data_IF_226267000893
#
_entry.id   IF_226267000893
#
_cell.length_a   1.000
_cell.length_b   1.000
_cell.length_c   1.000
_cell.angle_alpha   90.00
_cell.angle_beta   90.00
_cell.angle_gamma   90.00
#
_symmetry.space_group_name_H-M   'P 1'
#
loop_
_entity.id
_entity.type
_entity.pdbx_description
1 polymer ?
#
# COMPACT_ATOMS: atom_id res chain seq x y z
N UNK A 1 -8.34 -1.08 -8.64
CA UNK A 1 -8.71 -1.20 -7.23
C UNK A 1 -10.10 -0.89 -7.54
N UNK A 2 -10.32 0.06 -7.94
CA UNK A 2 -11.36 1.07 -7.46
C UNK A 2 -12.19 0.34 -8.57
N UNK A 3 -11.78 0.03 -9.69
CA UNK A 3 -13.07 -0.35 -10.96
C UNK A 3 -13.89 -1.69 -10.35
N UNK A 4 -12.40 -2.74 -10.01
CA UNK A 4 -13.27 -3.76 -8.94
C UNK A 4 -14.23 -3.36 -8.06
N UNK A 5 -13.88 -2.92 -7.26
CA UNK A 5 -15.34 -2.77 -6.39
C UNK A 5 -16.45 -1.88 -6.95
N UNK A 6 -16.39 -1.09 -7.87
CA UNK A 6 -17.39 -0.34 -8.91
C UNK A 6 -18.19 -1.90 -9.49
N UNK A 7 -17.79 -3.11 -9.88
CA UNK A 7 -18.15 -3.83 -10.49
C UNK A 7 -18.68 -5.08 -9.59
N UNK A 8 -17.65 -5.07 -8.30
CA UNK A 8 -18.43 -6.12 -7.53
C UNK A 8 -19.41 -5.48 -6.54
N UNK A 9 -20.18 -4.65 -7.01
CA UNK A 9 -21.46 -4.03 -6.65
C UNK A 9 -21.16 -4.00 -4.59
N UNK A 10 -22.23 -4.22 -3.95
CA UNK A 10 -22.80 -3.53 -2.39
C UNK A 10 -22.25 -4.62 -1.23
N UNK A 11 -21.73 -6.00 -2.54
CA UNK A 11 -20.85 -6.89 -1.36
C UNK A 11 -20.07 -6.37 -0.36
N UNK A 12 -19.83 -6.42 0.60
CA UNK A 12 -18.61 -6.64 1.58
C UNK A 12 -16.96 -7.07 0.93
N UNK A 13 -16.19 -6.17 0.84
CA UNK A 13 -14.89 -6.71 0.25
C UNK A 13 -13.61 -6.78 1.24
N UNK A 14 -13.17 -7.77 2.07
CA UNK A 14 -11.85 -7.08 2.68
C UNK A 14 -10.70 -7.27 1.62
N UNK A 15 -9.45 -5.88 1.78
CA UNK A 15 -8.64 -5.78 1.85
C UNK A 15 -7.23 -5.96 2.33
N UNK A 16 -6.54 -7.26 2.33
CA UNK A 16 -5.45 -7.70 2.74
C UNK A 16 -4.64 -6.28 2.16
N UNK A 17 -3.59 -5.42 3.08
CA UNK A 17 -2.60 -4.89 2.83
C UNK A 17 -1.71 -4.58 3.60
N UNK A 18 -0.80 -4.19 3.28
CA UNK A 18 0.40 -3.16 4.13
C UNK A 18 -0.17 -2.10 4.89
N UNK A 19 0.01 -2.10 6.59
CA UNK A 19 -0.21 -0.84 7.21
C UNK A 19 0.05 0.53 6.54
N UNK A 20 1.72 0.99 5.70
CA UNK A 20 1.83 1.86 5.22
C UNK A 20 1.11 1.93 3.82
N UNK A 21 0.11 1.07 3.68
CA UNK A 21 -0.04 1.53 1.89
C UNK A 21 -0.17 2.57 1.38
N UNK A 22 -0.79 3.76 2.49
CA UNK A 22 -1.55 5.09 2.21
C UNK A 22 -0.38 5.91 2.29
N UNK A 23 0.95 5.59 3.11
CA UNK A 23 1.81 6.69 2.79
C UNK A 23 2.20 7.49 1.78
N UNK A 24 2.45 8.29 2.48
CA UNK A 24 3.38 8.98 0.71
C UNK A 24 3.94 8.80 0.16
N UNK A 25 4.20 8.44 -1.59
CA UNK A 25 5.41 7.89 -1.63
C UNK A 25 5.97 8.60 -3.00
N UNK A 26 6.89 9.88 -2.87
CA UNK A 26 6.98 11.06 -3.49
C UNK A 26 8.37 10.97 -4.18
N UNK A 27 8.15 11.38 -5.66
CA UNK A 27 9.40 11.14 -6.69
C UNK A 27 9.88 13.17 -6.66
N UNK A 28 10.56 13.15 -6.86
CA UNK A 28 11.02 15.01 -6.76
C UNK A 28 11.69 15.09 -7.79
N UNK A 29 11.89 14.50 -9.02
CA UNK A 29 12.52 14.72 -10.19
C UNK A 29 11.30 14.49 -11.64
N UNK A 30 10.74 15.04 -12.57
CA UNK A 30 11.41 16.44 -12.71
C UNK A 30 10.77 17.51 -12.01
N UNK A 31 9.89 16.61 -11.02
CA UNK A 31 8.69 17.98 -9.77
C UNK A 31 8.18 17.05 -8.93
N UNK A 32 7.93 17.51 -7.56
CA UNK A 32 7.44 16.78 -6.75
C UNK A 32 6.01 16.08 -7.15
N UNK A 33 6.05 14.50 -6.86
CA UNK A 33 4.75 13.81 -7.33
C UNK A 33 4.22 13.08 -6.12
N UNK A 34 3.01 12.76 -5.93
CA UNK A 34 2.76 11.13 -5.45
C UNK A 34 2.86 10.40 -5.88
N UNK A 35 3.84 9.00 -6.46
CA UNK A 35 3.47 7.59 -7.00
C UNK A 35 2.86 6.76 -6.35
N UNK A 36 2.60 7.20 -4.96
CA UNK A 36 1.83 6.24 -4.21
C UNK A 36 0.45 5.60 -4.82
N UNK A 37 -0.22 4.92 -3.87
CA UNK A 37 -1.57 4.97 -4.09
C UNK A 37 -2.51 5.68 -4.89
N UNK A 38 -3.03 5.91 -5.96
CA UNK A 38 -3.99 6.24 -6.78
C UNK A 38 -5.32 6.75 -6.14
N UNK A 39 -5.89 6.33 -4.95
CA UNK A 39 -7.04 6.52 -4.27
C UNK A 39 -6.30 6.55 -2.40
N UNK A 40 -7.37 7.05 -1.68
CA UNK A 40 -7.58 6.95 -0.34
C UNK A 40 -8.56 6.08 -0.10
N UNK A 41 -8.17 6.05 1.21
CA UNK A 41 -8.85 5.16 2.43
C UNK A 41 -10.04 4.89 2.14
N UNK A 42 -10.54 6.21 1.88
CA UNK A 42 -11.72 6.81 1.98
C UNK A 42 -12.69 5.96 0.72
N UNK A 43 -12.17 6.89 -0.32
CA UNK A 43 -12.72 6.41 -1.53
C UNK A 43 -12.92 4.80 -1.72
N UNK A 44 -11.96 3.90 -1.11
CA UNK A 44 -12.45 2.70 -1.11
C UNK A 44 -13.77 1.98 -0.26
N UNK A 45 -13.36 2.37 1.17
CA UNK A 45 -14.21 2.60 1.83
C UNK A 45 -15.38 2.79 1.91
N UNK A 46 -16.28 3.93 0.31
CA UNK A 46 -17.15 4.02 -0.08
C UNK A 46 -17.56 2.84 -1.05
N UNK A 47 -16.89 1.54 -1.26
CA UNK A 47 -17.50 0.89 -1.98
C UNK A 47 -17.56 -0.58 -1.18
N UNK A 48 -18.02 -0.70 0.05
CA UNK A 48 -17.99 -1.66 1.06
C UNK A 48 -16.71 -2.25 1.55
N UNK A 49 -15.38 -1.59 1.08
CA UNK A 49 -14.28 -2.45 1.31
C UNK A 49 -13.57 -2.08 2.79
N UNK A 50 -13.62 -3.22 3.27
CA UNK A 50 -12.75 -3.21 4.82
C UNK A 50 -11.11 -3.60 5.33
N UNK A 51 -10.63 -3.27 5.27
CA UNK A 51 -9.52 -3.15 5.67
C UNK A 51 -8.74 -4.16 6.24
N UNK A 52 -7.43 -5.61 6.26
CA UNK A 52 -7.22 -6.22 7.19
C UNK A 52 -5.40 -5.76 6.98
N UNK A 53 -4.94 -4.96 8.12
CA UNK A 53 -3.15 -4.91 7.90
C UNK A 53 -2.46 -5.85 8.69
N UNK A 54 -2.11 -6.11 7.30
CA UNK A 54 -0.91 -7.45 7.52
C UNK A 54 0.66 -6.63 7.46
N UNK A 55 0.75 -6.39 7.93
CA UNK A 55 2.57 -6.53 8.11
C UNK A 55 3.32 -8.17 8.16
N UNK A 56 2.94 -9.03 8.87
CA UNK A 56 3.38 -10.06 8.76
C UNK A 56 2.47 -11.07 8.18
N UNK A 57 2.96 -12.72 7.75
CA UNK A 57 2.44 -13.66 7.01
C UNK A 57 0.77 -13.53 7.98
N UNK A 58 0.12 -13.87 6.98
CA UNK A 58 -1.50 -14.54 7.51
C UNK A 58 -1.90 -15.08 6.53
N UNK A 59 -2.58 -16.04 7.29
CA UNK A 59 -3.60 -17.27 6.53
C UNK A 59 -5.25 -16.92 6.39
N UNK A 60 -5.67 -16.37 5.11
CA UNK A 60 -7.33 -15.67 5.25
C UNK A 60 -7.92 -17.01 4.40
N UNK A 61 -7.35 -17.95 4.48
CA UNK A 61 -8.37 -18.90 4.09
C UNK A 61 -7.61 -20.41 4.11
N UNK A 62 -8.12 -21.63 4.75
CA UNK A 62 -7.32 -22.66 4.41
C UNK A 62 -6.45 -23.16 3.79
N UNK A 63 -4.98 -23.04 3.63
CA UNK A 63 -4.15 -23.33 2.71
C UNK A 63 -3.60 -22.09 1.64
N UNK A 64 -4.27 -20.74 2.05
CA UNK A 64 -4.13 -19.53 1.26
C UNK A 64 -3.50 -18.51 2.44
N UNK A 65 -2.04 -17.90 2.15
CA UNK A 65 -1.64 -16.59 3.13
C UNK A 65 -1.37 -15.78 2.35
N UNK A 66 -1.29 -14.93 3.13
CA UNK A 66 -0.17 -13.52 2.49
C UNK A 66 1.02 -13.60 3.14
N UNK A 67 1.86 -13.20 2.71
CA UNK A 67 3.65 -13.98 3.07
C UNK A 67 3.61 -12.08 4.26
N UNK A 68 2.89 -11.15 4.13
CA UNK A 68 3.09 -9.73 4.56
C UNK A 68 4.62 -9.14 3.98
N UNK A 69 5.24 -8.55 4.58
CA UNK A 69 6.59 -7.84 4.03
C UNK A 69 7.52 -9.18 3.29
N UNK A 70 8.01 -8.92 2.50
CA UNK A 70 9.16 -9.48 2.18
C UNK A 70 10.43 -8.85 1.98
N UNK A 71 11.78 -9.15 2.79
CA UNK A 71 12.55 -7.63 2.87
C UNK A 71 13.18 -8.28 1.52
N UNK A 72 13.93 -7.27 0.97
CA UNK A 72 14.96 -7.15 -0.35
C UNK A 72 16.14 -7.10 0.12
N UNK A 73 16.25 -8.62 -0.07
CA UNK A 73 18.32 -8.33 0.53
C UNK A 73 19.12 -9.41 -0.37
N UNK A 74 18.42 -8.90 -1.77
CA UNK A 74 19.05 -9.18 -2.90
C UNK A 74 19.58 -8.48 -3.92
N UNK A 75 20.75 -8.49 -4.75
CA UNK A 75 21.53 -7.45 -5.49
C UNK A 75 20.78 -6.99 -6.46
N UNK A 76 19.46 -7.85 -6.80
CA UNK A 76 18.98 -7.20 -8.01
C UNK A 76 17.41 -6.31 -7.96
N UNK A 77 16.91 -6.84 -6.56
CA UNK A 77 15.77 -5.94 -5.48
C UNK A 77 16.49 -4.30 -6.01
N UNK A 78 17.34 -3.83 -6.30
CA UNK A 78 16.97 -2.07 -6.60
C UNK A 78 15.66 -1.14 -7.05
N UNK A 79 16.06 -0.15 -4.81
CA UNK A 79 14.76 0.59 -5.09
C UNK A 79 14.78 1.12 -6.08
N UNK A 80 13.00 2.13 -6.44
CA UNK A 80 13.70 3.75 -6.74
C UNK A 80 13.43 4.56 -5.93
N UNK A 81 14.28 5.36 -6.39
CA UNK A 81 14.57 6.56 -4.70
C UNK A 81 13.02 7.33 -4.88
N UNK A 82 12.81 7.13 -3.61
CA UNK A 82 11.14 8.02 -3.55
C UNK A 82 11.48 8.81 -1.86
N UNK A 83 10.68 8.85 -1.88
CA UNK A 83 10.41 10.35 -0.51
C UNK A 83 9.81 10.13 0.19
N UNK A 84 9.58 10.03 1.66
CA UNK A 84 8.36 10.07 2.31
C UNK A 84 8.52 11.01 3.75
N UNK A 85 7.51 11.55 4.04
CA UNK A 85 7.67 12.62 5.64
C UNK A 85 7.90 11.32 6.84
N UNK A 86 8.51 11.90 7.99
CA UNK A 86 8.90 11.06 8.67
C UNK A 86 8.03 11.92 10.00
N UNK A 87 8.07 11.38 11.35
CA UNK A 87 7.34 11.80 12.34
C UNK A 87 7.39 13.36 13.10
N UNK A 88 8.80 13.84 12.28
CA UNK A 88 8.53 15.53 12.53
C UNK A 88 8.35 16.45 11.16
N UNK A 89 7.62 16.01 10.38
CA UNK A 89 7.13 16.53 9.04
C UNK A 89 8.41 16.80 8.04
N UNK A 90 9.43 16.37 8.51
CA UNK A 90 10.74 16.15 7.20
C UNK A 90 10.48 15.31 6.36
N UNK A 91 10.92 15.83 5.00
CA UNK A 91 11.26 15.09 4.01
C UNK A 91 12.26 14.34 3.84
N UNK A 92 12.26 12.33 4.27
CA UNK A 92 13.35 11.83 3.92
C UNK A 92 12.99 10.64 2.80
N UNK A 93 14.42 10.77 2.70
CA UNK A 93 14.58 9.35 1.20
C UNK A 93 13.74 7.84 1.79
N UNK A 94 12.81 7.39 1.22
CA UNK A 94 11.98 6.26 1.42
C UNK A 94 13.26 4.78 1.63
N UNK A 95 13.70 4.56 3.00
CA UNK A 95 14.36 3.48 3.10
C UNK A 95 13.64 2.11 3.09
N UNK A 96 12.64 1.85 2.88
CA UNK A 96 11.77 0.50 2.88
C UNK A 96 12.03 -0.47 1.98
#
# INVERSE_FOLDING_TARGET
MLEILKHVGKKRVYIVAHPMLFKPNLVVKPFLRNVGAPFTRKDLEKYSAEFVWAKKPLEIVKGVLVTGEVPRVTSFEKPIETYTFNEKGELILDEL
#
